data_IF_339644746153
#
_entry.id   IF_339644746153
#
_cell.length_a   1.000
_cell.length_b   1.000
_cell.length_c   1.000
_cell.angle_alpha   90.00
_cell.angle_beta   90.00
_cell.angle_gamma   90.00
#
_symmetry.space_group_name_H-M   'P 1'
#
loop_
_entity.id
_entity.type
_entity.pdbx_description
1 polymer ?
#
# COMPACT_ATOMS: atom_id res chain seq x y z
N UNK A 1 21.58 -39.87 -38.20
CA UNK A 1 23.57 -40.68 -38.42
C UNK A 1 24.53 -39.84 -37.86
N UNK A 2 25.36 -40.58 -36.39
CA UNK A 2 26.22 -39.89 -35.96
C UNK A 2 25.88 -39.73 -34.48
N UNK A 3 26.88 -40.04 -33.73
CA UNK A 3 25.97 -40.35 -32.22
C UNK A 3 27.26 -39.68 -31.02
N UNK A 4 26.79 -39.70 -29.82
CA UNK A 4 27.55 -39.54 -28.45
C UNK A 4 26.95 -38.26 -27.80
N UNK A 5 27.02 -38.66 -26.07
CA UNK A 5 27.24 -39.30 -25.24
C UNK A 5 27.54 -38.45 -23.61
N UNK A 6 27.22 -38.93 -23.23
CA UNK A 6 27.79 -38.52 -21.39
C UNK A 6 26.34 -37.77 -20.89
N UNK A 7 25.47 -38.96 -20.15
CA UNK A 7 25.91 -39.61 -19.01
C UNK A 7 25.62 -38.55 -17.43
N UNK A 8 24.18 -38.83 -16.96
CA UNK A 8 24.17 -38.55 -15.89
C UNK A 8 24.58 -39.84 -15.49
N UNK A 9 24.98 -39.53 -13.18
CA UNK A 9 24.40 -40.53 -12.82
C UNK A 9 23.14 -40.47 -11.95
N UNK A 10 22.24 -41.00 -11.82
CA UNK A 10 21.09 -41.63 -11.42
C UNK A 10 21.65 -41.81 -9.56
N UNK A 11 20.57 -41.04 -8.96
CA UNK A 11 20.26 -41.76 -7.98
C UNK A 11 19.85 -43.06 -7.24
N UNK A 12 20.39 -44.21 -6.71
CA UNK A 12 19.84 -45.81 -6.34
C UNK A 12 18.43 -45.06 -5.09
N UNK A 13 17.06 -45.42 -5.58
CA UNK A 13 16.55 -45.71 -4.67
C UNK A 13 16.43 -47.42 -4.38
N UNK A 14 16.17 -47.95 -3.38
CA UNK A 14 15.62 -49.17 -3.32
C UNK A 14 14.73 -49.85 -2.78
N UNK A 15 14.20 -50.17 -3.45
CA UNK A 15 12.75 -51.00 -3.32
C UNK A 15 13.38 -52.13 -3.67
N UNK A 16 12.77 -53.51 -3.11
CA UNK A 16 12.96 -55.08 -3.20
C UNK A 16 12.19 -55.50 -2.28
N UNK A 17 11.28 -55.96 -1.74
CA UNK A 17 10.71 -56.91 -1.86
C UNK A 17 11.34 -58.19 -1.21
N UNK A 18 10.60 -58.45 0.12
CA UNK A 18 11.13 -59.60 0.96
C UNK A 18 10.76 -60.88 0.33
N UNK A 19 11.67 -61.94 0.07
CA UNK A 19 10.78 -63.53 0.24
C UNK A 19 10.86 -64.33 1.56
N UNK A 20 9.54 -64.74 1.93
CA UNK A 20 9.09 -65.43 2.98
C UNK A 20 9.91 -66.76 2.75
N UNK A 21 10.31 -67.71 3.96
CA UNK A 21 11.15 -68.85 4.71
C UNK A 21 9.93 -69.82 4.91
N UNK A 22 9.39 -70.52 3.84
CA UNK A 22 8.82 -72.05 4.55
C UNK A 22 10.23 -73.34 4.73
N UNK A 23 9.20 -73.82 5.61
CA UNK A 23 10.40 -74.93 6.65
C UNK A 23 11.39 -75.82 5.44
N UNK A 24 12.52 -76.13 6.81
CA UNK A 24 13.42 -77.47 4.99
C UNK A 24 13.97 -78.00 6.79
N UNK A 25 13.82 -79.04 7.65
CA UNK A 25 14.85 -79.88 8.02
C UNK A 25 16.26 -79.80 8.66
N UNK A 26 16.32 -80.31 9.82
CA UNK A 26 17.40 -81.26 10.78
C UNK A 26 18.67 -80.49 10.52
N UNK A 27 19.37 -80.44 11.84
CA UNK A 27 20.55 -80.84 12.65
C UNK A 27 22.07 -80.68 11.86
N UNK A 28 22.60 -79.90 12.85
CA UNK A 28 24.00 -80.56 13.48
C UNK A 28 25.03 -78.99 12.84
N UNK A 29 25.08 -77.83 13.60
CA UNK A 29 26.03 -77.15 14.05
C UNK A 29 25.60 -76.00 14.43
N UNK A 30 24.95 -75.96 15.22
CA UNK A 30 24.05 -74.74 16.14
C UNK A 30 24.58 -74.32 17.33
N UNK A 31 25.68 -74.60 17.47
CA UNK A 31 26.43 -73.63 18.81
C UNK A 31 27.78 -72.86 18.32
N UNK A 32 28.59 -73.32 17.79
CA UNK A 32 29.48 -72.11 16.96
C UNK A 32 29.23 -71.10 15.68
N UNK A 33 28.29 -71.16 15.44
CA UNK A 33 27.80 -69.94 13.98
C UNK A 33 26.56 -68.75 15.20
N UNK A 34 26.25 -69.01 16.33
CA UNK A 34 25.38 -67.82 17.55
C UNK A 34 25.90 -67.05 17.38
N UNK A 35 27.46 -67.62 18.73
CA UNK A 35 28.40 -66.59 18.79
C UNK A 35 28.96 -66.05 18.29
N UNK A 36 29.16 -66.54 16.85
CA UNK A 36 30.09 -65.85 16.08
C UNK A 36 28.78 -64.39 15.40
N UNK A 37 28.18 -64.77 15.22
CA UNK A 37 27.35 -64.09 14.48
C UNK A 37 26.70 -62.89 15.84
N UNK A 38 26.53 -63.20 17.29
CA UNK A 38 26.17 -62.04 18.14
C UNK A 38 27.90 -61.34 18.35
N UNK A 39 28.83 -61.72 18.54
CA UNK A 39 30.37 -61.05 18.82
C UNK A 39 30.44 -60.60 17.48
N UNK A 40 29.95 -60.88 16.09
CA UNK A 40 30.13 -59.97 15.12
C UNK A 40 29.35 -58.48 15.17
N UNK A 41 27.92 -58.98 15.49
CA UNK A 41 26.96 -57.80 15.81
C UNK A 41 27.00 -57.15 17.00
N UNK A 42 28.17 -57.50 18.17
CA UNK A 42 28.04 -56.51 19.10
C UNK A 42 29.44 -56.13 18.51
N UNK A 43 30.75 -56.30 17.79
CA UNK A 43 31.80 -55.73 17.52
C UNK A 43 30.95 -54.45 16.36
N UNK A 44 30.40 -54.49 16.14
CA UNK A 44 29.67 -53.39 15.23
C UNK A 44 29.17 -52.49 15.33
N UNK A 45 28.61 -52.98 16.91
CA UNK A 45 27.61 -52.54 17.08
C UNK A 45 28.74 -51.07 18.00
N UNK A 46 29.47 -51.71 18.78
CA UNK A 46 31.12 -51.04 19.07
C UNK A 46 31.74 -50.41 17.74
N UNK A 47 31.88 -50.38 16.84
CA UNK A 47 32.48 -50.06 16.23
C UNK A 47 31.61 -48.38 15.35
N UNK A 48 30.37 -49.07 15.35
CA UNK A 48 29.51 -47.43 14.95
C UNK A 48 29.66 -46.59 16.39
N UNK A 49 29.54 -47.07 17.22
CA UNK A 49 29.81 -46.67 18.56
C UNK A 49 30.67 -45.48 18.55
N UNK A 50 32.06 -45.91 18.29
CA UNK A 50 32.94 -45.13 18.27
C UNK A 50 33.20 -44.16 17.13
N UNK A 51 33.02 -44.64 15.80
CA UNK A 51 32.73 -43.51 14.66
C UNK A 51 31.74 -42.59 15.34
N UNK A 52 30.22 -43.09 15.82
CA UNK A 52 29.61 -41.36 16.36
C UNK A 52 30.55 -40.72 17.57
N UNK A 53 31.26 -41.27 18.36
CA UNK A 53 32.15 -40.26 19.24
C UNK A 53 33.05 -39.58 18.16
N UNK A 54 33.24 -40.60 17.54
CA UNK A 54 34.32 -39.38 16.46
C UNK A 54 34.02 -38.59 15.88
N UNK A 55 32.85 -38.39 15.18
CA UNK A 55 31.92 -37.51 14.79
C UNK A 55 31.62 -36.77 15.84
N UNK A 56 31.42 -36.92 16.76
CA UNK A 56 31.29 -35.58 17.66
C UNK A 56 32.60 -34.85 18.00
N UNK A 57 33.40 -35.37 18.58
CA UNK A 57 34.85 -34.71 18.30
C UNK A 57 35.02 -34.32 17.45
N UNK A 58 35.07 -34.65 15.98
CA UNK A 58 35.14 -34.08 14.85
C UNK A 58 33.94 -32.46 14.49
N UNK A 59 33.06 -32.97 15.61
CA UNK A 59 32.37 -31.72 14.90
C UNK A 59 32.60 -30.50 16.16
N UNK A 60 32.98 -30.60 17.34
CA UNK A 60 33.59 -30.70 18.44
C UNK A 60 34.89 -29.35 17.88
N UNK A 61 35.34 -29.91 17.64
CA UNK A 61 36.86 -29.38 16.89
C UNK A 61 36.45 -28.70 15.20
N UNK A 62 35.42 -28.88 14.74
CA UNK A 62 35.10 -27.74 13.81
C UNK A 62 34.61 -26.71 14.21
N UNK A 63 33.41 -26.48 15.44
CA UNK A 63 33.35 -25.77 16.24
C UNK A 63 33.81 -24.87 16.82
N UNK A 64 35.65 -25.39 17.16
CA UNK A 64 36.40 -24.78 18.28
C UNK A 64 37.02 -23.82 16.79
N UNK A 65 37.60 -24.68 15.91
CA UNK A 65 38.22 -24.06 14.83
C UNK A 65 37.53 -23.02 14.68
N UNK A 66 36.30 -22.90 14.11
CA UNK A 66 35.24 -22.11 13.49
C UNK A 66 35.21 -20.74 14.67
N UNK A 67 34.90 -20.85 16.29
CA UNK A 67 35.02 -19.72 17.03
C UNK A 67 36.83 -19.19 17.29
N UNK A 68 37.63 -20.01 16.58
CA UNK A 68 39.29 -19.43 16.83
C UNK A 68 39.15 -18.45 15.79
N UNK A 69 39.07 -18.87 14.51
CA UNK A 69 39.28 -18.14 13.32
C UNK A 69 37.61 -16.75 13.77
N UNK A 70 37.19 -17.12 14.18
CA UNK A 70 36.19 -15.76 14.47
C UNK A 70 36.16 -14.51 15.26
N UNK A 71 37.51 -15.21 16.53
CA UNK A 71 38.14 -14.28 17.49
C UNK A 71 39.70 -13.75 16.27
N UNK A 72 39.72 -14.26 15.82
CA UNK A 72 41.21 -14.02 15.10
C UNK A 72 40.50 -13.02 13.89
N UNK A 73 39.71 -13.37 13.15
CA UNK A 73 38.66 -12.32 12.12
C UNK A 73 38.49 -11.18 12.89
N UNK A 74 37.93 -11.45 14.09
CA UNK A 74 37.23 -9.99 15.09
C UNK A 74 38.60 -9.11 15.20
N UNK A 75 39.81 -9.73 15.76
CA UNK A 75 40.50 -9.27 16.21
C UNK A 75 41.51 -8.55 14.75
N UNK A 76 41.70 -8.77 13.89
CA UNK A 76 42.21 -8.36 12.54
C UNK A 76 40.85 -7.07 11.96
N UNK A 77 39.79 -7.27 12.21
CA UNK A 77 39.10 -6.39 12.06
C UNK A 77 38.91 -4.76 13.05
N UNK A 78 39.56 -5.12 14.51
CA UNK A 78 39.83 -4.15 15.36
C UNK A 78 41.05 -3.53 15.34
N UNK A 79 42.27 -4.26 14.84
CA UNK A 79 43.34 -3.64 14.06
C UNK A 79 43.46 -2.92 12.63
N UNK A 80 42.62 -2.92 11.65
CA UNK A 80 42.58 -2.65 10.67
C UNK A 80 40.66 -1.20 11.03
N UNK A 81 40.47 -0.50 11.89
CA UNK A 81 39.55 0.16 12.34
C UNK A 81 40.33 1.03 13.17
N UNK A 82 41.42 0.63 13.85
CA UNK A 82 42.48 1.45 14.58
C UNK A 82 43.74 1.85 13.31
N UNK A 83 43.95 1.00 12.70
CA UNK A 83 45.20 1.47 11.42
C UNK A 83 44.23 2.58 10.88
N UNK A 84 42.82 2.30 10.47
CA UNK A 84 42.44 3.44 9.72
C UNK A 84 41.73 4.81 10.33
N UNK A 85 41.61 4.92 11.75
CA UNK A 85 41.65 5.97 12.27
C UNK A 85 43.36 6.57 12.57
N UNK A 86 44.39 6.21 12.46
CA UNK A 86 45.51 6.10 12.82
C UNK A 86 45.88 7.15 11.43
N UNK A 87 45.69 6.50 10.55
CA UNK A 87 45.60 7.27 8.56
C UNK A 87 45.01 8.25 8.36
N UNK A 88 44.32 9.01 9.04
CA UNK A 88 43.27 9.84 9.37
C UNK A 88 44.01 10.88 9.89
N UNK A 89 44.48 10.67 11.03
CA UNK A 89 44.95 11.54 12.08
C UNK A 89 46.36 11.87 11.42
N UNK A 90 47.19 10.95 10.62
CA UNK A 90 48.73 10.88 10.28
C UNK A 90 49.03 12.10 9.25
N UNK A 91 48.07 12.51 8.50
CA UNK A 91 48.01 13.07 7.20
C UNK A 91 47.97 15.18 7.92
N UNK A 92 47.78 15.22 9.27
CA UNK A 92 47.14 16.24 9.81
C UNK A 92 48.97 16.56 10.48
N UNK A 93 49.57 15.21 11.65
CA UNK A 93 50.79 15.52 11.90
C UNK A 93 51.79 15.37 10.81
N UNK A 94 51.63 14.69 9.63
CA UNK A 94 52.63 15.46 8.30
C UNK A 94 52.70 16.70 8.48
N UNK A 95 51.49 16.76 7.77
CA UNK A 95 51.72 18.64 7.20
C UNK A 95 52.53 19.63 8.40
N UNK A 96 51.75 19.32 9.94
CA UNK A 96 52.52 20.15 10.51
C UNK A 96 53.89 19.83 10.65
N UNK A 97 54.47 18.88 10.47
CA UNK A 97 56.18 18.23 10.53
C UNK A 97 56.42 19.07 9.43
N UNK A 98 55.91 18.27 8.55
CA UNK A 98 56.74 19.18 7.18
C UNK A 98 56.98 20.54 7.31
N UNK A 99 55.66 21.52 7.53
CA UNK A 99 55.60 22.70 7.58
C UNK A 99 56.79 23.43 8.59
N UNK A 100 56.53 22.93 9.77
CA UNK A 100 57.79 23.57 10.85
C UNK A 100 59.31 22.91 10.23
N UNK A 101 59.32 22.14 10.05
CA UNK A 101 60.42 21.31 9.34
C UNK A 101 61.09 22.81 8.25
N UNK A 102 60.34 22.72 7.08
CA UNK A 102 60.64 24.03 6.29
C UNK A 102 60.80 25.27 6.76
N UNK A 103 60.26 25.93 7.66
CA UNK A 103 60.18 26.68 8.57
C UNK A 103 61.60 26.58 9.23
N UNK A 104 62.14 25.81 9.86
CA UNK A 104 63.48 25.62 10.14
C UNK A 104 64.53 25.27 9.25
N UNK A 105 63.97 25.13 8.38
CA UNK A 105 65.32 25.33 6.90
C UNK A 105 65.56 26.42 6.41
N UNK A 106 64.14 27.07 6.34
CA UNK A 106 64.38 28.61 6.02
C UNK A 106 65.22 29.44 6.94
N UNK A 107 64.49 29.43 7.59
CA UNK A 107 65.67 30.08 8.95
C UNK A 107 67.03 29.41 9.14
N UNK A 108 67.58 28.45 9.30
CA UNK A 108 69.21 27.71 8.40
C UNK A 108 69.43 28.51 7.57
N UNK A 109 68.67 28.12 6.26
CA UNK A 109 69.42 29.10 5.32
C UNK A 109 69.36 30.60 5.04
N UNK A 110 68.50 31.37 6.03
CA UNK A 110 69.03 32.69 6.43
C UNK A 110 69.59 32.69 7.34
N UNK A 111 70.91 31.76 7.73
CA UNK A 111 72.09 32.28 8.96
C UNK A 111 70.94 33.12 10.03
N UNK A 112 69.72 32.56 10.90
CA UNK A 112 69.25 32.66 12.09
C UNK A 112 69.26 31.87 12.81
N UNK A 113 69.40 30.07 12.42
CA UNK A 113 70.04 29.34 13.40
C UNK A 113 71.36 28.98 13.03
N UNK A 114 72.37 29.68 13.83
CA UNK A 114 73.89 29.32 14.15
C UNK A 114 74.31 28.69 14.71
N UNK A 115 73.72 28.31 16.09
CA UNK A 115 74.47 27.63 17.27
C UNK A 115 74.27 25.93 16.47
N UNK A 116 75.27 25.58 17.39
CA UNK A 116 75.44 24.12 17.11
C UNK A 116 73.90 23.26 17.61
N UNK A 117 73.02 23.66 18.58
CA UNK A 117 72.07 23.26 19.24
C UNK A 117 70.86 23.55 18.63
N UNK A 118 70.95 24.45 17.69
CA UNK A 118 69.84 24.97 17.02
C UNK A 118 70.08 23.67 15.13
N UNK A 119 71.05 23.29 14.75
CA UNK A 119 71.59 22.49 13.89
C UNK A 119 70.95 21.32 14.46
N UNK A 120 71.32 20.48 15.77
CA UNK A 120 70.48 19.51 16.23
C UNK A 120 68.82 19.39 16.10
N UNK A 121 68.89 20.58 16.69
CA UNK A 121 67.22 20.91 16.28
C UNK A 121 66.37 20.42 15.06
N UNK A 122 67.21 21.27 13.98
CA UNK A 122 66.43 21.16 12.87
C UNK A 122 67.04 19.36 12.31
N UNK A 123 68.08 19.03 12.71
CA UNK A 123 68.19 17.49 12.40
C UNK A 123 67.08 16.40 13.31
N UNK A 124 66.69 16.79 14.64
CA UNK A 124 65.94 16.31 15.13
C UNK A 124 64.31 16.41 14.19
N UNK A 125 64.32 17.13 13.77
CA UNK A 125 62.62 17.87 12.93
C UNK A 125 62.75 16.84 11.78
N UNK A 126 64.09 17.05 11.18
CA UNK A 126 63.93 16.16 9.73
C UNK A 126 63.67 14.66 9.90
N UNK A 127 64.58 13.98 11.57
CA UNK A 127 64.24 12.62 11.72
C UNK A 127 63.01 12.62 11.96
N UNK A 128 61.67 13.51 12.49
CA UNK A 128 60.67 13.27 12.92
C UNK A 128 59.67 13.49 12.18
N UNK A 129 60.28 14.20 10.95
CA UNK A 129 59.18 13.90 9.46
C UNK A 129 59.37 12.64 8.84
N UNK A 130 61.02 12.30 8.84
CA UNK A 130 60.99 10.91 8.42
C UNK A 130 60.21 10.17 8.82
N UNK A 131 60.62 9.53 10.48
CA UNK A 131 59.46 8.75 11.23
C UNK A 131 57.84 8.59 10.79
N UNK A 132 57.04 9.50 10.92
CA UNK A 132 55.92 10.25 10.82
C UNK A 132 56.05 9.50 9.18
N UNK A 133 56.72 9.56 8.20
CA UNK A 133 56.53 9.40 6.99
C UNK A 133 56.90 7.62 6.79
N UNK A 134 57.41 7.62 7.15
CA UNK A 134 57.93 5.78 7.58
C UNK A 134 56.66 5.20 8.32
N UNK A 135 55.82 5.60 9.33
CA UNK A 135 54.75 5.45 10.11
C UNK A 135 53.72 5.22 8.81
N UNK A 136 53.40 6.81 8.60
CA UNK A 136 52.29 6.05 7.20
C UNK A 136 52.52 5.24 6.43
N UNK A 137 54.10 4.86 5.99
CA UNK A 137 53.98 3.65 4.59
C UNK A 137 53.95 2.43 5.35
N UNK A 138 53.72 2.70 6.98
CA UNK A 138 53.93 0.89 7.39
C UNK A 138 52.23 1.08 7.31
N UNK A 139 51.23 1.80 8.14
CA UNK A 139 49.96 1.77 8.16
C UNK A 139 49.33 1.46 6.82
N UNK A 140 50.19 1.89 5.85
CA UNK A 140 49.04 1.72 4.61
C UNK A 140 49.50 0.38 4.20
N UNK A 141 50.74 0.04 4.07
CA UNK A 141 51.04 -1.40 3.73
C UNK A 141 50.20 -2.50 4.83
N UNK A 142 50.05 -1.96 5.73
CA UNK A 142 49.31 -2.85 6.82
C UNK A 142 47.66 -2.93 6.35
N UNK A 143 47.59 -1.80 6.18
CA UNK A 143 45.96 -1.84 5.78
C UNK A 143 45.70 -2.48 4.49
N UNK A 144 46.57 -2.45 3.34
CA UNK A 144 47.00 -3.32 2.13
C UNK A 144 47.22 -4.71 2.22
N UNK A 145 47.78 -5.11 3.46
CA UNK A 145 48.06 -6.84 3.66
C UNK A 145 46.70 -7.12 4.44
N UNK A 146 45.85 -6.74 5.34
CA UNK A 146 44.76 -7.20 5.83
C UNK A 146 43.92 -7.10 5.36
N UNK A 147 43.47 -6.12 4.07
CA UNK A 147 42.43 -6.03 2.98
C UNK A 147 42.93 -7.15 1.63
N UNK A 148 43.93 -7.89 1.94
CA UNK A 148 44.03 -8.86 1.03
C UNK A 148 43.90 -10.31 1.77
N UNK A 149 43.67 -10.07 3.09
CA UNK A 149 42.24 -11.14 3.49
C UNK A 149 40.99 -11.44 3.37
N UNK A 150 40.65 -12.29 2.37
CA UNK A 150 39.59 -12.55 1.44
C UNK A 150 37.92 -12.48 2.75
N UNK A 151 38.69 -13.28 4.14
CA UNK A 151 37.82 -13.43 4.99
C UNK A 151 36.99 -11.96 5.73
N UNK A 152 38.38 -11.52 6.35
CA UNK A 152 37.90 -9.50 6.67
C UNK A 152 37.81 -8.61 5.48
N UNK A 153 37.53 -9.38 4.12
CA UNK A 153 37.20 -8.34 3.32
C UNK A 153 35.53 -8.48 2.58
N UNK A 154 35.36 -10.39 3.07
CA UNK A 154 33.84 -10.32 3.18
C UNK A 154 33.38 -9.65 4.19
N UNK A 155 33.88 -9.89 5.71
CA UNK A 155 33.07 -9.56 6.26
C UNK A 155 33.13 -7.87 6.75
N UNK A 156 33.88 -6.98 5.93
CA UNK A 156 33.66 -5.80 5.54
C UNK A 156 32.60 -5.23 4.68
N UNK A 157 32.53 -6.12 3.66
CA UNK A 157 31.64 -6.00 2.77
C UNK A 157 30.04 -6.28 2.81
N UNK A 158 29.86 -7.56 4.15
CA UNK A 158 28.81 -7.80 4.87
C UNK A 158 28.48 -6.55 6.07
N UNK A 159 29.43 -6.17 6.53
CA UNK A 159 28.72 -4.83 7.20
C UNK A 159 28.14 -3.64 6.91
N UNK A 160 29.34 -3.25 5.27
CA UNK A 160 28.55 -1.86 4.57
C UNK A 160 27.10 -2.35 3.79
N UNK A 161 26.97 -3.59 3.70
CA UNK A 161 25.72 -4.09 3.31
C UNK A 161 24.75 -3.89 4.03
N UNK A 162 24.78 -4.16 5.16
CA UNK A 162 23.85 -4.01 6.65
C UNK A 162 23.62 -2.87 6.78
N UNK A 163 25.17 -1.85 6.79
CA UNK A 163 24.67 -0.15 7.52
C UNK A 163 24.30 0.03 6.18
N UNK A 164 24.12 0.18 4.64
CA UNK A 164 23.39 0.40 3.48
C UNK A 164 21.93 0.17 3.99
N UNK A 165 21.71 -1.08 4.15
CA UNK A 165 20.03 -1.79 4.27
C UNK A 165 19.28 -0.32 5.79
N UNK A 166 20.12 -0.37 6.76
CA UNK A 166 20.23 0.31 7.47
C UNK A 166 19.84 2.38 7.24
N UNK A 167 20.65 2.42 6.59
CA UNK A 167 20.63 4.42 6.19
C UNK A 167 19.31 4.17 5.42
N UNK A 168 19.08 2.94 4.73
CA UNK A 168 18.05 2.87 3.47
C UNK A 168 16.52 3.11 4.59
N UNK A 169 16.59 2.08 5.13
CA UNK A 169 15.42 1.95 6.25
C UNK A 169 15.21 3.26 7.26
N UNK A 170 16.04 4.04 7.41
CA UNK A 170 16.10 5.11 8.24
C UNK A 170 15.54 6.19 7.26
N UNK A 171 16.00 6.16 5.87
CA UNK A 171 15.50 7.40 5.11
C UNK A 171 13.95 6.97 4.63
N UNK A 172 13.70 5.81 5.05
CA UNK A 172 12.03 5.76 4.68
C UNK A 172 11.31 5.87 5.57
N UNK A 173 11.62 5.95 7.13
CA UNK A 173 11.16 6.23 8.35
C UNK A 173 11.07 7.43 8.59
N UNK A 174 12.28 8.44 8.48
CA UNK A 174 11.74 9.48 8.81
C UNK A 174 11.97 10.37 7.43
N UNK A 175 11.76 10.26 6.56
CA UNK A 175 11.78 11.13 5.42
C UNK A 175 10.16 10.40 4.60
N UNK A 176 10.52 9.44 4.13
CA UNK A 176 8.81 8.54 2.82
C UNK A 176 7.92 8.80 3.86
N UNK A 177 8.01 7.97 4.96
CA UNK A 177 6.45 7.77 5.99
C UNK A 177 5.93 8.98 6.20
N UNK A 178 6.82 9.91 6.49
CA UNK A 178 6.10 11.11 7.37
C UNK A 178 5.56 11.74 6.16
N UNK A 179 5.81 12.20 4.74
CA UNK A 179 5.59 12.80 3.78
C UNK A 179 4.05 12.23 3.29
N UNK A 180 4.12 10.69 3.19
CA UNK A 180 2.82 10.32 2.79
C UNK A 180 1.56 10.68 3.79
N UNK A 181 1.78 10.63 5.23
CA UNK A 181 1.32 10.97 6.69
C UNK A 181 0.70 12.31 6.62
N UNK A 182 1.92 13.48 5.32
CA UNK A 182 1.52 14.42 5.59
C UNK A 182 0.20 14.39 4.25
N UNK A 183 0.11 13.96 3.65
CA UNK A 183 -0.78 13.91 2.25
C UNK A 183 -1.73 13.20 2.35
N UNK A 184 -2.38 12.05 3.97
CA UNK A 184 -3.08 11.95 4.14
C UNK A 184 -4.08 13.06 4.92
N UNK A 185 -3.24 13.98 5.18
CA UNK A 185 -4.03 14.83 6.13
C UNK A 185 -4.91 15.90 5.28
N UNK A 186 -4.82 15.69 4.02
CA UNK A 186 -5.52 16.64 3.10
C UNK A 186 -6.36 15.88 2.66
N UNK A 187 -6.32 14.22 2.73
CA UNK A 187 -8.10 14.45 2.43
C UNK A 187 -9.00 14.33 3.20
N UNK A 188 -9.23 14.69 4.71
CA UNK A 188 -10.67 14.89 4.99
C UNK A 188 -11.38 16.77 4.87
N UNK A 189 -10.16 17.22 4.47
CA UNK A 189 -10.39 18.63 3.72
C UNK A 189 -11.13 18.44 2.58
N UNK A 190 -10.79 17.66 1.50
CA UNK A 190 -11.60 17.37 0.54
C UNK A 190 -12.70 16.76 0.43
N UNK A 191 -13.03 15.84 1.63
CA UNK A 191 -14.14 15.01 1.65
C UNK A 191 -14.75 16.22 2.42
N UNK A 192 -14.64 17.00 3.42
CA UNK A 192 -15.33 18.13 3.84
C UNK A 192 -15.90 18.54 2.82
N UNK A 193 -15.03 18.97 1.72
CA UNK A 193 -15.44 20.19 0.85
C UNK A 193 -16.55 19.29 0.05
N UNK A 194 -16.74 17.87 -0.50
CA UNK A 194 -17.36 17.30 -1.34
C UNK A 194 -18.79 17.36 -0.16
N UNK A 195 -18.63 17.38 0.93
CA UNK A 195 -20.18 16.68 1.75
C UNK A 195 -20.85 18.06 1.53
N UNK A 196 -20.07 19.25 1.96
CA UNK A 196 -20.77 20.06 1.51
C UNK A 196 -21.34 20.45 -0.57
N UNK A 197 -20.71 20.21 -0.91
CA UNK A 197 -21.26 20.05 -2.21
C UNK A 197 -22.62 19.46 -2.41
N UNK A 198 -22.43 18.51 -2.28
CA UNK A 198 -23.78 17.10 -1.99
C UNK A 198 -24.72 17.97 -1.42
N UNK A 199 -24.16 18.19 -0.12
CA UNK A 199 -25.09 19.10 0.78
C UNK A 199 -26.44 20.07 0.51
N UNK A 200 -25.45 21.09 -0.65
CA UNK A 200 -26.13 22.10 -1.55
C UNK A 200 -26.97 21.92 -2.05
N UNK A 201 -26.50 20.98 -3.15
CA UNK A 201 -27.33 20.21 -4.71
C UNK A 201 -28.52 19.26 -3.73
N UNK A 202 -28.15 18.73 -2.91
CA UNK A 202 -29.17 17.89 -2.01
C UNK A 202 -30.48 18.58 -1.71
N UNK A 203 -30.33 19.96 -0.77
CA UNK A 203 -30.93 21.23 -0.50
C UNK A 203 -31.84 21.62 -1.79
N UNK A 204 -30.92 21.92 -2.80
CA UNK A 204 -31.39 22.48 -4.29
C UNK A 204 -32.62 21.60 -4.67
N UNK A 205 -32.04 20.60 -4.66
CA UNK A 205 -32.89 19.31 -5.23
C UNK A 205 -34.18 19.18 -4.51
N UNK A 206 -34.41 18.79 -3.45
CA UNK A 206 -35.56 19.06 -2.37
C UNK A 206 -36.20 20.14 -2.58
N UNK A 207 -35.53 21.34 -2.58
CA UNK A 207 -36.62 22.33 -2.82
C UNK A 207 -37.20 22.36 -4.31
N UNK A 208 -36.79 22.11 -5.44
CA UNK A 208 -37.56 21.72 -6.68
C UNK A 208 -38.50 20.72 -6.79
N UNK A 209 -38.26 19.48 -5.42
CA UNK A 209 -39.05 18.37 -5.15
C UNK A 209 -40.29 19.03 -4.42
N UNK A 210 -39.94 20.09 -3.57
CA UNK A 210 -41.24 20.66 -2.91
C UNK A 210 -42.08 21.72 -4.58
N UNK A 211 -41.22 22.63 -5.02
CA UNK A 211 -42.48 23.17 -6.29
C UNK A 211 -42.88 22.14 -7.16
N UNK A 212 -42.12 20.32 -7.11
CA UNK A 212 -42.79 19.75 -7.99
C UNK A 212 -44.24 19.48 -7.17
N UNK A 213 -44.15 19.18 -5.79
CA UNK A 213 -45.41 18.89 -5.20
C UNK A 213 -46.61 19.79 -5.08
N UNK A 214 -46.15 21.20 -5.46
CA UNK A 214 -46.70 22.61 -4.81
C UNK A 214 -47.79 22.90 -6.68
N UNK A 215 -46.89 22.60 -7.92
CA UNK A 215 -47.60 22.39 -9.00
C UNK A 215 -48.54 21.26 -9.11
N UNK A 216 -47.96 20.32 -8.80
CA UNK A 216 -49.20 19.06 -8.10
C UNK A 216 -50.12 19.52 -7.59
N UNK A 217 -50.04 19.71 -6.70
CA UNK A 217 -51.29 19.94 -5.92
C UNK A 217 -52.18 20.90 -6.32
N UNK A 218 -51.45 22.22 -7.14
CA UNK A 218 -52.48 23.39 -8.00
C UNK A 218 -53.27 22.49 -9.25
N UNK A 219 -52.38 21.50 -9.74
CA UNK A 219 -53.54 20.33 -10.70
C UNK A 219 -54.48 20.35 -10.32
N UNK A 220 -54.26 19.31 -8.56
CA UNK A 220 -55.50 18.09 -8.58
C UNK A 220 -56.76 19.26 -7.93
N UNK A 221 -56.12 20.33 -7.38
CA UNK A 221 -57.27 21.46 -6.52
C UNK A 221 -57.91 22.01 -7.27
N UNK A 222 -57.70 22.48 -8.66
CA UNK A 222 -58.44 22.88 -9.96
C UNK A 222 -59.50 21.82 -10.23
N UNK A 223 -58.69 20.91 -10.63
CA UNK A 223 -59.35 19.28 -11.06
C UNK A 223 -61.03 18.88 -9.77
N UNK A 224 -60.47 18.71 -8.55
CA UNK A 224 -61.23 18.61 -7.27
C UNK A 224 -62.45 19.79 -7.35
N UNK A 225 -62.03 21.11 -7.35
CA UNK A 225 -63.12 21.93 -6.83
C UNK A 225 -63.69 22.37 -8.51
N UNK A 226 -63.50 21.67 -9.32
CA UNK A 226 -64.67 22.04 -10.52
C UNK A 226 -65.76 20.68 -10.43
N UNK A 227 -65.25 19.57 -9.88
CA UNK A 227 -65.75 18.17 -9.17
C UNK A 227 -66.77 18.67 -8.23
N UNK A 228 -66.19 19.36 -7.25
CA UNK A 228 -67.27 19.55 -5.89
C UNK A 228 -68.08 20.73 -6.79
N UNK A 229 -67.93 21.60 -7.11
CA UNK A 229 -68.71 22.95 -7.78
C UNK A 229 -70.30 22.35 -8.02
N UNK A 230 -70.00 21.31 -9.13
CA UNK A 230 -70.93 20.27 -9.73
C UNK A 230 -71.42 19.27 -8.85
N UNK A 231 -71.11 18.96 -8.22
CA UNK A 231 -71.44 17.73 -7.32
C UNK A 231 -72.69 18.74 -6.67
N UNK A 232 -73.12 19.79 -6.56
CA UNK A 232 -73.84 20.73 -6.03
C UNK A 232 -75.30 20.97 -6.67
N UNK A 233 -75.27 20.33 -7.91
CA UNK A 233 -76.27 20.81 -8.95
C UNK A 233 -76.71 19.46 -9.44
N UNK A 234 -76.80 17.99 -8.69
CA UNK A 234 -77.48 16.94 -8.38
C UNK A 234 -79.11 16.97 -9.39
N UNK A 235 -79.22 17.08 -10.42
CA UNK A 235 -80.21 16.81 -11.33
C UNK A 235 -80.19 15.67 -12.13
N UNK A 236 -80.69 14.79 -11.53
CA UNK A 236 -80.92 13.12 -11.93
C UNK A 236 -80.80 13.10 -13.42
N UNK A 237 -80.35 12.82 -14.17
CA UNK A 237 -80.69 12.74 -15.82
C UNK A 237 -80.35 11.78 -16.37
N UNK A 238 -81.26 10.99 -16.77
CA UNK A 238 -81.27 9.44 -17.46
C UNK A 238 -80.17 9.20 -17.99
N UNK A 239 -79.37 10.04 -18.35
CA UNK A 239 -78.17 9.72 -19.67
C UNK A 239 -76.91 9.71 -19.33
N UNK A 240 -76.45 9.60 -18.19
CA UNK A 240 -75.42 8.99 -17.54
C UNK A 240 -74.12 9.73 -17.73
N UNK A 241 -73.49 10.56 -18.37
CA UNK A 241 -72.20 11.37 -18.99
C UNK A 241 -72.44 12.69 -17.72
N UNK A 242 -72.23 12.11 -17.18
CA UNK A 242 -71.32 13.51 -15.96
C UNK A 242 -70.10 14.35 -16.23
N UNK A 243 -69.93 14.80 -15.88
CA UNK A 243 -68.26 15.80 -16.19
C UNK A 243 -67.70 15.43 -14.78
N UNK A 244 -68.16 14.76 -13.62
CA UNK A 244 -67.48 13.92 -13.07
C UNK A 244 -66.99 12.46 -13.40
N UNK A 245 -67.90 11.74 -14.75
CA UNK A 245 -66.87 10.69 -15.51
C UNK A 245 -66.47 10.70 -16.40
N UNK A 246 -66.12 11.79 -16.71
CA UNK A 246 -65.31 12.20 -17.46
C UNK A 246 -63.51 12.35 -17.16
N UNK A 247 -63.48 13.17 -15.79
CA UNK A 247 -62.61 13.57 -14.76
C UNK A 247 -62.59 11.97 -13.81
N UNK A 248 -62.54 10.56 -14.30
CA UNK A 248 -62.31 9.29 -13.61
C UNK A 248 -60.79 10.00 -12.49
N UNK A 249 -60.90 10.41 -10.95
CA UNK A 249 -60.11 10.05 -10.22
C UNK A 249 -58.93 8.69 -9.94
N UNK A 250 -59.10 8.13 -11.41
CA UNK A 250 -58.20 6.56 -11.31
C UNK A 250 -57.22 6.79 -12.75
N UNK A 251 -57.74 7.95 -13.53
CA UNK A 251 -56.95 8.33 -14.61
C UNK A 251 -56.23 9.24 -14.60
N UNK A 252 -55.33 9.22 -15.62
CA UNK A 252 -54.07 10.06 -15.50
C UNK A 252 -54.85 11.71 -15.77
N UNK A 253 -54.40 12.93 -15.39
CA UNK A 253 -55.08 14.24 -16.11
C UNK A 253 -54.65 14.54 -17.14
N UNK A 254 -53.86 13.88 -18.11
CA UNK A 254 -53.81 13.95 -19.45
C UNK A 254 -54.58 13.08 -20.09
N UNK A 255 -55.50 11.79 -19.71
CA UNK A 255 -56.67 11.12 -20.17
C UNK A 255 -57.53 11.91 -19.76
N UNK A 256 -57.70 12.69 -19.19
CA UNK A 256 -58.77 13.55 -18.53
C UNK A 256 -59.10 14.24 -18.96
N UNK A 257 -57.85 15.01 -19.34
CA UNK A 257 -58.27 15.96 -20.36
C UNK A 257 -58.96 15.44 -21.66
N UNK A 258 -58.13 14.64 -22.39
CA UNK A 258 -58.32 13.83 -23.81
C UNK A 258 -60.29 13.39 -24.04
N UNK A 259 -60.72 12.38 -22.61
CA UNK A 259 -61.62 12.29 -22.05
C UNK A 259 -62.66 13.54 -22.52
N UNK A 260 -62.52 14.47 -21.85
CA UNK A 260 -63.27 15.68 -21.67
C UNK A 260 -63.43 16.52 -23.08
N UNK A 261 -62.12 16.39 -23.78
CA UNK A 261 -62.17 16.90 -25.24
C UNK A 261 -62.99 16.22 -26.14
N UNK A 262 -62.66 15.01 -25.78
CA UNK A 262 -63.35 13.79 -26.77
C UNK A 262 -65.17 13.87 -26.80
N UNK A 263 -65.62 13.85 -25.40
CA UNK A 263 -67.43 14.52 -25.23
C UNK A 263 -67.30 15.67 -26.01
N UNK A 264 -67.05 16.22 -25.45
CA UNK A 264 -67.22 18.09 -25.50
C UNK A 264 -66.79 18.18 -27.23
N UNK A 265 -66.26 17.16 -27.86
CA UNK A 265 -66.40 17.40 -29.35
C UNK A 265 -67.76 17.27 -29.95
N UNK A 266 -68.62 15.68 -29.13
CA UNK A 266 -69.68 15.64 -29.30
C UNK A 266 -70.68 16.52 -29.04
N UNK A 267 -71.95 17.02 -30.06
CA UNK A 267 -72.74 17.86 -29.95
C UNK A 267 -73.73 17.19 -28.60
N UNK A 268 -74.01 18.20 -27.69
CA UNK A 268 -74.98 18.52 -26.47
C UNK A 268 -74.66 17.93 -25.60
N UNK A 269 -73.41 17.50 -25.01
CA UNK A 269 -73.24 16.42 -23.71
C UNK A 269 -72.88 16.92 -22.57
N UNK A 270 -72.23 17.75 -22.45
CA UNK A 270 -72.26 19.15 -21.53
C UNK A 270 -73.28 20.19 -21.60
N UNK A 271 -74.09 20.37 -20.26
CA UNK A 271 -74.98 21.50 -20.74
C UNK A 271 -75.10 22.62 -19.63
N UNK A 272 -75.26 23.85 -19.48
CA UNK A 272 -75.20 24.81 -18.29
C UNK A 272 -74.15 25.18 -17.48
N UNK A 273 -73.94 24.89 -16.49
CA UNK A 273 -72.73 24.79 -15.72
C UNK A 273 -72.03 23.79 -15.61
N UNK A 274 -72.04 22.96 -16.02
CA UNK A 274 -71.51 21.60 -16.14
C UNK A 274 -70.49 22.02 -17.46
N UNK A 275 -71.05 22.30 -18.75
CA UNK A 275 -69.93 23.18 -20.10
C UNK A 275 -69.52 23.98 -19.68
N UNK A 276 -69.45 24.93 -18.78
CA UNK A 276 -68.71 26.31 -18.25
C UNK A 276 -67.52 25.31 -17.35
N UNK A 277 -67.46 24.28 -16.33
CA UNK A 277 -66.47 23.58 -16.11
C UNK A 277 -65.74 23.26 -16.67
N UNK A 278 -66.18 22.25 -17.69
CA UNK A 278 -65.27 21.21 -18.90
C UNK A 278 -64.55 22.07 -19.68
N UNK A 279 -64.66 23.74 -19.85
CA UNK A 279 -64.50 24.63 -21.02
C UNK A 279 -63.58 25.16 -20.19
N UNK A 280 -64.11 25.47 -18.36
CA UNK A 280 -62.78 25.81 -17.50
C UNK A 280 -61.26 25.19 -17.09
N UNK A 281 -61.77 23.63 -17.30
CA UNK A 281 -60.62 22.71 -17.34
C UNK A 281 -60.05 22.34 -18.08
N UNK A 282 -60.56 22.13 -19.39
CA UNK A 282 -59.70 22.58 -20.36
C UNK A 282 -58.96 23.47 -21.10
N UNK A 283 -59.34 24.76 -20.49
CA UNK A 283 -58.58 25.44 -20.95
C UNK A 283 -57.39 26.09 -19.62
N UNK A 284 -57.37 25.56 -18.47
CA UNK A 284 -56.85 25.72 -17.51
C UNK A 284 -56.20 24.77 -17.43
N UNK A 285 -56.41 23.63 -16.96
CA UNK A 285 -55.53 22.71 -16.54
C UNK A 285 -54.55 22.38 -17.33
N UNK A 286 -54.75 22.49 -18.80
CA UNK A 286 -53.35 21.81 -20.03
C UNK A 286 -52.02 23.02 -19.51
N UNK A 287 -52.26 24.09 -18.80
CA UNK A 287 -51.45 25.26 -18.90
C UNK A 287 -51.13 24.90 -17.61
N UNK A 288 -51.55 24.34 -16.92
CA UNK A 288 -51.02 23.76 -15.20
C UNK A 288 -50.19 22.58 -15.09
N UNK A 289 -50.76 21.97 -16.16
CA UNK A 289 -49.68 20.28 -16.17
C UNK A 289 -48.32 20.73 -16.83
N UNK A 290 -48.70 21.51 -17.95
CA UNK A 290 -46.97 22.00 -18.66
C UNK A 290 -46.31 22.54 -17.85
N UNK A 291 -46.90 23.21 -16.87
CA UNK A 291 -45.93 23.73 -15.73
C UNK A 291 -45.47 22.84 -14.94
N UNK A 292 -45.94 21.96 -14.46
CA UNK A 292 -45.61 20.64 -13.40
C UNK A 292 -44.55 19.82 -13.81
N UNK A 293 -44.76 19.85 -15.13
CA UNK A 293 -44.31 18.79 -16.38
C UNK A 293 -42.56 20.00 -16.51
N UNK A 294 -42.35 20.91 -16.92
CA UNK A 294 -41.71 22.28 -16.86
C UNK A 294 -40.71 21.65 -15.51
N UNK A 295 -41.50 22.04 -13.97
CA UNK A 295 -40.71 21.15 -12.56
C UNK A 295 -40.14 20.10 -12.88
N UNK A 296 -41.44 19.16 -13.03
CA UNK A 296 -40.40 17.50 -12.85
C UNK A 296 -39.35 17.77 -13.84
N UNK A 297 -39.42 18.16 -14.93
CA UNK A 297 -37.67 17.90 -16.10
C UNK A 297 -36.77 18.94 -15.04
N UNK A 298 -37.17 19.67 -14.45
CA UNK A 298 -35.81 20.51 -13.74
C UNK A 298 -35.57 20.10 -12.65
N UNK A 299 -36.64 18.99 -11.53
CA UNK A 299 -36.48 18.34 -10.72
C UNK A 299 -35.18 17.02 -11.26
N UNK A 300 -35.81 16.75 -11.98
CA UNK A 300 -35.04 15.56 -12.63
C UNK A 300 -33.61 15.71 -13.67
N UNK A 301 -33.11 16.72 -13.93
CA UNK A 301 -32.40 17.98 -14.37
C UNK A 301 -31.07 17.76 -12.72
N UNK A 302 -31.42 18.22 -11.94
CA UNK A 302 -30.95 18.41 -10.40
C UNK A 302 -30.76 17.13 -9.94
N UNK A 303 -31.48 16.40 -10.01
CA UNK A 303 -30.54 15.24 -9.77
C UNK A 303 -30.13 14.46 -10.24
N UNK A 304 -30.10 14.21 -11.69
CA UNK A 304 -28.64 13.86 -12.41
C UNK A 304 -27.51 14.59 -12.43
N UNK A 305 -27.86 15.98 -11.95
CA UNK A 305 -27.04 16.79 -11.93
C UNK A 305 -26.39 16.56 -10.57
N UNK A 306 -26.99 15.97 -9.24
CA UNK A 306 -26.33 15.56 -7.77
C UNK A 306 -25.51 14.34 -8.61
N UNK A 307 -26.27 13.12 -8.84
CA UNK A 307 -25.73 11.97 -8.79
C UNK A 307 -24.23 12.38 -9.94
N UNK A 308 -24.08 13.00 -11.13
CA UNK A 308 -22.78 12.99 -11.83
C UNK A 308 -21.56 13.69 -10.75
N UNK A 309 -22.17 14.76 -9.74
CA UNK A 309 -21.18 15.50 -9.01
C UNK A 309 -20.64 14.60 -8.16
N UNK A 310 -21.34 13.87 -7.55
CA UNK A 310 -21.36 13.27 -6.53
C UNK A 310 -20.34 11.82 -7.15
N UNK A 311 -20.65 11.49 -8.36
CA UNK A 311 -19.45 10.35 -8.62
C UNK A 311 -18.13 10.79 -9.15
N UNK A 312 -18.07 12.45 -9.68
CA UNK A 312 -17.23 13.21 -10.17
C UNK A 312 -16.00 13.34 -8.71
N UNK A 313 -16.88 14.04 -8.09
CA UNK A 313 -16.20 13.86 -6.26
C UNK A 313 -15.37 12.53 -5.79
N UNK A 314 -16.25 11.72 -5.72
CA UNK A 314 -15.53 10.64 -4.61
C UNK A 314 -14.70 10.16 -5.90
N UNK A 315 -14.66 9.99 -7.26
CA UNK A 315 -13.46 9.44 -8.11
C UNK A 315 -12.35 10.11 -8.05
N UNK A 316 -12.21 11.27 -8.17
CA UNK A 316 -10.99 12.04 -7.91
C UNK A 316 -10.63 11.55 -6.31
N UNK A 317 -11.22 11.87 -4.98
CA UNK A 317 -10.88 11.67 -3.88
C UNK A 317 -10.49 10.13 -3.95
N UNK A 318 -10.88 9.25 -3.98
CA UNK A 318 -10.78 7.61 -4.15
C UNK A 318 -9.16 7.66 -4.75
N UNK A 319 -8.96 8.07 -5.85
CA UNK A 319 -7.73 8.01 -6.68
C UNK A 319 -6.78 8.68 -5.71
N UNK A 320 -6.79 9.65 -5.78
CA UNK A 320 -6.09 10.62 -4.86
C UNK A 320 -5.56 9.38 -3.54
N UNK A 321 -6.31 9.14 -2.93
CA UNK A 321 -5.88 8.08 -2.03
C UNK A 321 -5.83 6.96 -2.28
N UNK A 322 -5.80 6.32 -3.31
CA UNK A 322 -5.73 4.99 -3.73
C UNK A 322 -4.38 5.26 -4.07
N UNK A 323 -3.87 6.13 -4.33
CA UNK A 323 -2.16 6.57 -4.94
C UNK A 323 -1.40 6.48 -3.91
N UNK A 324 -2.08 7.41 -2.71
CA UNK A 324 -1.33 7.06 -1.64
C UNK A 324 -1.09 6.11 -0.80
N UNK A 325 -1.92 5.07 -0.82
CA UNK A 325 -1.89 3.86 -0.01
C UNK A 325 -1.10 2.75 -1.17
N UNK A 326 -1.28 3.07 -2.18
CA UNK A 326 0.07 1.93 -3.20
C UNK A 326 1.27 2.60 -2.82
N UNK A 327 1.71 3.89 -2.82
CA UNK A 327 2.93 3.86 -2.71
C UNK A 327 2.80 4.03 -1.14
N UNK A 328 2.05 3.63 -0.19
CA UNK A 328 2.26 2.64 1.03
C UNK A 328 2.98 0.91 0.96
N UNK A 329 2.38 0.50 -0.01
CA UNK A 329 2.71 -0.62 0.06
C UNK A 329 4.19 -1.05 -0.82
N UNK A 330 4.20 0.34 -1.76
CA UNK A 330 5.71 -0.57 -2.32
C UNK A 330 6.53 -0.04 -1.28
N UNK A 331 6.72 0.98 0.10
CA UNK A 331 7.43 1.17 1.04
C UNK A 331 7.47 -0.18 1.70
N UNK A 332 6.07 -0.80 1.94
CA UNK A 332 6.03 -2.17 2.62
C UNK A 332 7.17 -3.17 1.62
N UNK A 333 6.91 -3.14 0.51
CA UNK A 333 7.34 -4.44 -0.03
C UNK A 333 9.11 -4.26 -0.40
N UNK A 334 9.44 -2.99 -0.17
CA UNK A 334 10.94 -2.54 -0.33
C UNK A 334 11.77 -2.53 1.01
N UNK A 335 10.72 -2.57 2.56
CA UNK A 335 11.28 -2.93 3.39
C UNK A 335 11.35 -4.18 3.71
N UNK A 336 10.25 -5.03 3.25
CA UNK A 336 10.35 -6.62 3.34
C UNK A 336 11.74 -7.00 2.58
N UNK A 337 11.66 -5.88 1.46
CA UNK A 337 13.28 -6.25 0.69
C UNK A 337 14.16 -6.54 1.62
N UNK A 338 14.27 -5.60 2.18
CA UNK A 338 15.39 -5.14 2.84
C UNK A 338 16.09 -6.45 4.03
N UNK A 339 15.44 -7.54 4.36
CA UNK A 339 15.74 -8.01 4.94
C UNK A 339 15.81 -8.15 6.64
N UNK A 340 14.97 -6.54 7.64
CA UNK A 340 15.05 -6.36 8.77
C UNK A 340 13.14 -6.83 9.16
N UNK A 341 14.01 -7.63 10.36
CA UNK A 341 13.24 -8.37 10.59
C UNK A 341 11.46 -7.40 11.03
N UNK A 342 11.66 -5.93 10.70
CA UNK A 342 10.71 -5.40 11.35
C UNK A 342 9.96 -4.75 10.18
N UNK A 343 8.50 -5.26 10.50
CA UNK A 343 7.23 -4.85 9.61
C UNK A 343 6.98 -3.50 9.85
N UNK A 344 6.57 -2.24 8.97
CA UNK A 344 6.06 -1.12 9.34
C UNK A 344 4.67 -1.26 9.03
N UNK A 345 4.16 -1.79 8.40
CA UNK A 345 2.73 -1.70 7.86
C UNK A 345 1.86 -0.05 7.31
N UNK A 346 2.99 0.34 6.80
CA UNK A 346 2.52 1.50 6.10
C UNK A 346 1.35 1.91 5.53
N UNK A 347 0.46 0.71 4.68
CA UNK A 347 -0.86 0.52 4.50
C UNK A 347 -1.53 0.61 5.14
N UNK A 348 -1.82 0.17 6.47
CA UNK A 348 -2.49 0.23 7.62
C UNK A 348 -2.40 1.31 8.44
N UNK A 349 -1.09 1.84 8.21
CA UNK A 349 -0.91 3.24 9.32
C UNK A 349 -1.39 4.08 8.39
N UNK A 350 -1.69 4.46 6.81
CA UNK A 350 -2.66 5.13 6.22
C UNK A 350 -3.51 5.03 6.39
N UNK A 351 -4.29 4.09 6.57
CA UNK A 351 -6.01 3.84 6.99
C UNK A 351 -5.70 4.33 8.23
N UNK A 352 -5.44 3.56 8.80
CA UNK A 352 -5.66 4.94 10.70
C UNK A 352 -5.99 6.10 10.59
N UNK A 353 -4.30 6.53 10.04
CA UNK A 353 -4.45 7.82 10.02
C UNK A 353 -5.47 8.63 9.65
N UNK A 354 -5.86 8.17 8.17
CA UNK A 354 -7.26 8.87 7.50
C UNK A 354 -8.40 8.72 8.19
N UNK A 355 -8.74 7.38 8.93
CA UNK A 355 -9.80 7.22 10.20
C UNK A 355 -9.38 8.26 11.27
N UNK A 356 -8.74 8.33 11.70
CA UNK A 356 -8.74 9.17 12.83
C UNK A 356 -8.93 10.77 12.59
N UNK A 357 -8.09 11.16 11.87
CA UNK A 357 -8.64 12.30 11.17
C UNK A 357 -9.65 12.90 10.59
N UNK A 358 -10.38 11.95 10.17
CA UNK A 358 -12.15 11.65 9.95
C UNK A 358 -12.81 11.82 11.31
N UNK A 359 -12.39 10.84 12.33
CA UNK A 359 -13.26 10.78 14.07
C UNK A 359 -12.93 12.25 14.12
N UNK A 360 -12.08 12.85 14.15
CA UNK A 360 -11.89 14.21 14.92
C UNK A 360 -12.61 14.94 13.67
N UNK A 361 -12.95 15.40 12.60
CA UNK A 361 -13.94 16.26 11.78
C UNK A 361 -15.26 15.92 12.57
N UNK A 362 -15.75 14.77 12.66
CA UNK A 362 -17.04 14.34 12.93
C UNK A 362 -17.14 14.63 14.44
N UNK A 363 -16.31 14.21 15.00
CA UNK A 363 -16.87 15.20 16.85
C UNK A 363 -16.45 16.72 16.73
N UNK A 364 -15.82 16.99 15.91
CA UNK A 364 -15.43 18.79 16.20
C UNK A 364 -17.27 19.56 15.56
N UNK A 365 -18.19 18.53 14.74
CA UNK A 365 -19.86 18.70 14.33
C UNK A 365 -20.46 18.83 15.25
N UNK A 366 -20.21 17.47 15.60
CA UNK A 366 -21.44 16.95 16.48
C UNK A 366 -21.74 18.04 17.94
N UNK A 367 -22.55 18.71 17.65
CA UNK A 367 -23.22 19.40 18.87
C UNK A 367 -23.81 18.46 20.09
N UNK A 368 -23.27 18.27 21.02
CA UNK A 368 -22.98 17.08 22.53
C UNK A 368 -24.48 16.74 22.27
N UNK A 369 -25.58 15.80 22.31
CA UNK A 369 -26.33 15.37 22.75
C UNK A 369 -26.35 13.90 22.43
N UNK A 370 -26.23 12.83 23.41
CA UNK A 370 -26.58 11.65 23.23
C UNK A 370 -24.91 10.76 23.65
N UNK A 371 -24.93 9.73 24.41
CA UNK A 371 -23.62 8.82 24.81
C UNK A 371 -23.33 8.01 23.64
N UNK A 372 -24.20 7.63 22.67
CA UNK A 372 -23.39 6.75 21.34
C UNK A 372 -23.37 7.53 20.72
N UNK A 373 -23.13 8.74 20.53
CA UNK A 373 -22.64 9.76 19.56
C UNK A 373 -21.25 10.61 19.71
N UNK A 374 -20.88 10.25 21.04
CA UNK A 374 -19.81 10.14 21.67
C UNK A 374 -18.51 9.21 21.24
N UNK A 375 -19.41 8.15 21.12
CA UNK A 375 -18.43 6.48 21.07
C UNK A 375 -18.02 7.13 19.83
N UNK A 376 -19.23 6.83 18.64
CA UNK A 376 -18.95 7.10 17.38
C UNK A 376 -19.91 7.91 16.41
N UNK A 377 -18.70 9.19 16.59
CA UNK A 377 -19.25 10.33 15.95
C UNK A 377 -19.70 10.47 14.32
N UNK A 378 -19.08 9.81 13.61
CA UNK A 378 -19.61 9.47 12.34
C UNK A 378 -21.18 8.81 12.53
N UNK A 379 -22.21 8.04 13.36
CA UNK A 379 -22.97 7.18 13.46
C UNK A 379 -24.65 8.31 13.44
N UNK A 380 -23.61 9.36 13.68
CA UNK A 380 -24.58 10.53 14.04
C UNK A 380 -25.58 11.17 12.59
N UNK A 381 -26.51 11.42 12.81
CA UNK A 381 -27.49 12.16 11.46
C UNK A 381 -26.76 13.32 11.12
N UNK A 382 -26.70 14.17 11.81
CA UNK A 382 -25.69 15.08 11.05
C UNK A 382 -24.56 15.08 10.20
N UNK A 383 -24.20 14.07 10.48
CA UNK A 383 -23.04 13.14 9.93
C UNK A 383 -23.18 12.72 8.36
N UNK A 384 -24.70 12.01 8.31
CA UNK A 384 -24.40 11.30 7.23
C UNK A 384 -24.25 11.44 5.79
N UNK A 385 -24.34 12.70 5.40
CA UNK A 385 -23.34 12.85 4.32
C UNK A 385 -21.91 12.31 4.01
N UNK A 386 -21.37 12.84 5.18
CA UNK A 386 -20.09 12.90 5.48
C UNK A 386 -19.22 11.13 5.78
N UNK A 387 -19.95 10.40 6.06
CA UNK A 387 -19.90 9.12 6.68
C UNK A 387 -19.90 8.66 4.75
N UNK A 388 -20.66 8.95 4.32
CA UNK A 388 -21.38 8.03 3.29
C UNK A 388 -20.04 8.36 2.20
N UNK A 389 -19.44 9.51 1.91
CA UNK A 389 -18.54 10.10 1.33
C UNK A 389 -17.04 9.30 1.29
N UNK A 390 -16.74 9.09 2.85
CA UNK A 390 -15.57 8.76 3.66
C UNK A 390 -15.97 7.27 2.77
N UNK A 391 -16.42 6.20 3.60
CA UNK A 391 -17.45 5.21 3.26
C UNK A 391 -16.92 4.34 2.16
N UNK A 392 -17.40 5.41 1.08
CA UNK A 392 -17.15 5.22 -0.63
C UNK A 392 -15.72 5.81 -1.00
N UNK A 393 -15.53 6.90 -0.75
CA UNK A 393 -14.26 6.82 -0.90
C UNK A 393 -12.85 5.73 -0.30
N UNK A 394 -13.20 4.81 0.82
CA UNK A 394 -11.96 3.88 1.55
C UNK A 394 -12.40 2.50 0.66
N UNK A 395 -13.72 2.08 0.49
CA UNK A 395 -13.87 1.62 -0.47
C UNK A 395 -13.42 1.63 -2.01
N UNK A 396 -13.66 2.08 -3.18
CA UNK A 396 -12.76 3.01 -3.92
C UNK A 396 -11.36 3.08 -4.06
N UNK A 397 -11.15 3.23 -3.02
CA UNK A 397 -9.57 3.47 -3.18
C UNK A 397 -9.08 2.22 -2.82
N UNK A 398 -9.52 1.19 -1.67
CA UNK A 398 -9.69 -0.69 -1.79
C UNK A 398 -9.30 -0.88 -3.11
N UNK A 399 -10.57 -0.80 -3.95
CA UNK A 399 -10.43 -1.50 -5.26
C UNK A 399 -9.01 -1.09 -5.82
N UNK A 400 -9.16 0.57 -6.26
CA UNK A 400 -8.05 0.98 -6.82
C UNK A 400 -6.64 0.34 -6.71
N UNK A 401 -6.43 0.44 -4.69
CA UNK A 401 -4.93 -0.08 -4.63
C UNK A 401 -4.85 -1.62 -4.99
N UNK A 402 -5.87 -2.98 -5.21
CA UNK A 402 -5.89 -3.77 -5.22
C UNK A 402 -5.85 -4.27 -6.99
N UNK A 403 -6.29 -3.20 -7.63
CA UNK A 403 -5.90 -3.70 -9.20
C UNK A 403 -4.74 -2.74 -9.18
N UNK A 404 -4.19 -2.28 -9.05
CA UNK A 404 -2.92 -1.69 -8.72
C UNK A 404 -1.76 -2.44 -8.71
N UNK A 405 -1.87 -3.36 -7.37
CA UNK A 405 -1.24 -4.34 -7.07
C UNK A 405 -1.16 -5.38 -7.74
N UNK A 406 -2.00 -5.77 -8.26
CA UNK A 406 -2.12 -6.79 -9.74
C UNK A 406 -1.87 -6.21 -10.96
N UNK A 407 -1.74 -5.02 -11.25
CA UNK A 407 -0.77 -4.81 -12.45
C UNK A 407 0.74 -4.56 -12.30
N UNK A 408 1.49 -4.09 -10.95
CA UNK A 408 2.17 -4.46 -10.58
C UNK A 408 3.13 -5.35 -10.52
N UNK A 409 1.88 -6.73 -10.11
CA UNK A 409 2.57 -7.96 -10.47
C UNK A 409 2.69 -8.82 -11.38
N UNK A 410 1.69 -8.57 -11.85
CA UNK A 410 2.12 -8.87 -13.71
C UNK A 410 3.08 -7.95 -14.26
N UNK A 411 3.13 -7.07 -13.96
CA UNK A 411 4.88 -6.43 -14.92
C UNK A 411 5.84 -7.26 -14.43
N UNK A 412 6.16 -7.19 -12.98
CA UNK A 412 7.15 -7.93 -12.37
C UNK A 412 7.25 -9.61 -13.15
N UNK A 413 6.19 -10.03 -13.45
CA UNK A 413 6.16 -11.89 -13.91
C UNK A 413 6.75 -11.33 -15.53
N UNK A 414 5.91 -10.56 -16.02
CA UNK A 414 6.60 -10.43 -17.59
C UNK A 414 8.06 -9.88 -17.39
N UNK A 415 8.87 -9.04 -16.74
CA UNK A 415 9.92 -9.11 -16.86
C UNK A 415 11.24 -10.08 -16.54
N UNK A 416 10.16 -11.19 -15.35
CA UNK A 416 10.63 -12.44 -14.98
C UNK A 416 10.66 -13.30 -15.85
N UNK A 417 9.97 -13.67 -17.06
CA UNK A 417 9.62 -13.94 -17.92
C UNK A 417 10.65 -14.27 -19.18
N UNK A 418 10.74 -12.77 -19.63
CA UNK A 418 11.23 -11.69 -21.00
C UNK A 418 13.26 -11.89 -20.69
N UNK A 419 13.24 -12.64 -19.22
CA UNK A 419 14.66 -12.66 -18.55
C UNK A 419 15.46 -14.13 -19.18
N UNK A 420 14.30 -14.85 -18.95
CA UNK A 420 14.92 -16.43 -19.55
C UNK A 420 15.15 -17.06 -20.24
N UNK A 421 14.83 -16.40 -21.67
CA UNK A 421 14.79 -16.83 -22.73
C UNK A 421 16.08 -16.29 -23.92
N UNK A 422 17.11 -15.16 -23.15
CA UNK A 422 17.80 -14.88 -24.16
C UNK A 422 19.11 -13.90 -24.06
N UNK A 423 19.76 -15.01 -23.16
CA UNK A 423 21.23 -14.24 -23.18
C UNK A 423 22.27 -15.80 -22.90
N UNK A 424 22.20 -16.42 -24.16
CA UNK A 424 23.22 -17.43 -24.38
C UNK A 424 22.88 -17.84 -26.14
N UNK A 425 23.95 -16.36 -26.23
CA UNK A 425 24.79 -16.52 -27.81
C UNK A 425 25.65 -15.60 -28.32
N UNK A 426 26.48 -15.09 -28.24
CA UNK A 426 27.31 -14.18 -29.17
C UNK A 426 27.81 -13.29 -28.33
N UNK A 427 29.49 -13.20 -28.36
CA UNK A 427 30.17 -12.64 -28.68
C UNK A 427 31.48 -13.51 -28.65
N UNK A 428 32.26 -14.18 -29.79
CA UNK A 428 33.36 -14.64 -29.57
C UNK A 428 33.67 -14.62 -31.37
N UNK A 429 34.42 -13.54 -31.84
CA UNK A 429 35.00 -13.52 -32.96
C UNK A 429 36.00 -12.31 -32.66
#
# INVERSE_FOLDING_TARGET
>A
MVTHAGSDPAMPRPDADAPEPEEGSAAEGGAVKAEAIAADREGQKKTLAEIRTFNQEIEARLRELERAREAETAGKLATHDDLLQEARETPQLLDAARSELERLEILAQRGVLSQPEDLTQLEKARKLVGAVEERQRKIDQEIERLLADPTLNARLHEAAEKQNREVEFEGITEKELPQLQQEVRLIPEEITRAEREVSWRRKDLNGAATEVNLAGRAVYALGAGMIEKLERLKTFDEYGYDFRNAIDHRTSWEESIANVQAIRGGMGWFRGKEKAAADEFLLKVPSLLAALRKKESEAEQKRNDLEKTTEELLARISKQYGDILFRAHLIDERVESLKLLTRIGAVERMRYALHELMDRTAQRRVSGSGQGAREQPWAADENDILVQIYRDVREQAGQILGDRIQQDKGQKERIRGDGDDGSGAQDAA
#
